data_IF_376018871874
#
_entry.id   IF_376018871874
#
_cell.length_a   1.000
_cell.length_b   1.000
_cell.length_c   1.000
_cell.angle_alpha   90.00
_cell.angle_beta   90.00
_cell.angle_gamma   90.00
#
_symmetry.space_group_name_H-M   'P 1'
#
loop_
_entity.id
_entity.type
_entity.pdbx_description
1 polymer ?
#
# COMPACT_ATOMS: atom_id res chain seq x y z
N UNK A 1 -2.50 -0.44 19.27
CA UNK A 1 -3.89 -0.83 18.20
C UNK A 1 -4.43 0.70 18.24
N UNK A 2 -4.22 1.28 16.82
CA UNK A 2 -4.62 2.46 16.68
C UNK A 2 -6.14 2.69 16.78
N UNK A 3 -6.76 3.63 16.86
CA UNK A 3 -8.48 3.46 17.20
C UNK A 3 -9.69 4.23 16.72
N UNK A 4 -9.19 4.21 15.17
CA UNK A 4 -9.84 4.26 14.20
C UNK A 4 -10.40 3.52 12.66
N UNK A 5 -10.29 2.01 12.91
CA UNK A 5 -10.27 1.17 12.19
C UNK A 5 -11.42 0.77 11.88
N UNK A 6 -11.96 1.95 10.91
CA UNK A 6 -12.71 1.40 9.50
C UNK A 6 -12.83 -0.09 9.40
N UNK A 7 -13.46 -1.00 9.63
CA UNK A 7 -13.59 -2.35 9.37
C UNK A 7 -13.55 -2.77 7.64
N UNK A 8 -12.40 -2.46 7.02
CA UNK A 8 -12.44 -2.58 5.57
C UNK A 8 -11.73 -1.67 4.65
N UNK A 9 -10.75 -0.78 5.68
CA UNK A 9 -10.18 0.33 4.48
C UNK A 9 -8.91 -0.07 4.59
N UNK A 10 -8.35 0.41 3.07
CA UNK A 10 -7.11 0.01 3.24
C UNK A 10 -5.81 1.05 3.35
N UNK A 11 -4.76 1.14 3.74
CA UNK A 11 -3.49 2.26 4.32
C UNK A 11 -2.57 2.64 3.17
N UNK A 12 -2.54 3.78 2.89
CA UNK A 12 -1.53 3.94 2.42
C UNK A 12 -0.35 4.89 3.43
N UNK A 13 0.70 3.66 3.30
CA UNK A 13 1.99 3.68 4.14
C UNK A 13 2.90 4.24 3.50
N UNK A 14 3.13 5.08 2.06
CA UNK A 14 4.11 5.49 1.78
C UNK A 14 3.32 5.98 0.04
N UNK A 15 3.43 7.42 -0.32
CA UNK A 15 3.24 8.29 -1.27
C UNK A 15 4.41 7.84 -2.23
N UNK A 16 4.09 7.69 -3.67
CA UNK A 16 4.11 7.42 -4.90
C UNK A 16 3.41 7.41 -6.16
N UNK A 17 4.38 8.14 -7.20
CA UNK A 17 3.40 8.25 -8.53
C UNK A 17 3.90 7.78 -9.34
N UNK A 18 4.63 6.30 -9.72
CA UNK A 18 5.42 5.53 -10.31
C UNK A 18 4.70 4.20 -10.69
N UNK A 19 4.10 3.64 -9.42
CA UNK A 19 3.93 2.14 -9.53
C UNK A 19 2.95 1.83 -8.00
N UNK A 20 2.39 1.38 -7.35
CA UNK A 20 1.71 0.57 -6.56
C UNK A 20 2.31 -0.50 -6.49
N UNK A 21 2.39 -0.91 -4.91
CA UNK A 21 3.26 -2.02 -3.83
C UNK A 21 1.54 -2.44 -3.24
N UNK A 22 0.80 -3.44 -3.44
CA UNK A 22 0.04 -3.48 -2.22
C UNK A 22 0.33 -4.95 -1.60
N UNK A 23 0.30 -4.33 -0.27
CA UNK A 23 0.84 -5.63 0.38
C UNK A 23 -0.55 -6.02 1.75
N UNK A 24 -0.30 -7.30 2.11
CA UNK A 24 -1.05 -7.79 3.43
C UNK A 24 -0.17 -8.89 3.86
N UNK A 25 -0.30 -8.65 6.06
CA UNK A 25 0.16 -8.78 6.68
C UNK A 25 1.64 -9.11 6.66
N UNK A 26 2.56 -9.70 6.49
CA UNK A 26 4.10 -10.03 6.31
C UNK A 26 4.30 -9.29 4.81
N UNK A 27 4.33 -9.49 3.80
CA UNK A 27 4.32 -8.97 2.45
C UNK A 27 4.35 -7.51 2.31
N UNK A 28 3.53 -6.57 3.30
CA UNK A 28 3.67 -5.39 3.23
C UNK A 28 5.01 -4.31 3.71
N UNK A 29 5.63 -5.28 4.47
CA UNK A 29 7.28 -5.06 5.17
C UNK A 29 7.87 -5.23 4.32
N UNK A 30 7.90 -6.13 3.20
CA UNK A 30 8.79 -6.32 2.03
C UNK A 30 8.73 -5.22 0.88
N UNK A 31 6.83 -4.79 0.74
CA UNK A 31 6.31 -3.79 0.04
C UNK A 31 7.68 -2.64 0.31
N UNK A 32 7.59 -2.76 1.20
CA UNK A 32 8.75 -0.85 2.16
C UNK A 32 9.74 -1.27 2.13
N UNK A 33 10.49 -2.42 1.77
CA UNK A 33 11.94 -2.45 1.59
C UNK A 33 12.10 -2.33 -0.06
N UNK A 34 10.99 -2.74 -0.77
CA UNK A 34 11.11 -2.92 -2.74
C UNK A 34 11.04 -1.24 -2.26
N UNK A 35 10.11 -0.67 -2.19
CA UNK A 35 10.02 0.65 -2.22
C UNK A 35 11.66 1.68 -2.48
N UNK A 36 12.18 0.82 -1.12
CA UNK A 36 13.30 1.53 -0.76
C UNK A 36 14.55 2.01 -1.69
N UNK A 37 14.28 0.23 -2.44
CA UNK A 37 15.31 0.15 -3.41
C UNK A 37 14.86 1.01 -4.92
N UNK A 38 13.55 0.85 -4.85
CA UNK A 38 13.25 1.36 -6.45
C UNK A 38 13.09 2.80 -5.95
N UNK A 39 13.40 3.40 -4.79
CA UNK A 39 14.08 5.00 -4.56
C UNK A 39 15.19 5.32 -5.15
N UNK A 40 16.18 4.46 -4.63
CA UNK A 40 17.45 4.31 -5.25
C UNK A 40 17.96 4.32 -6.63
N UNK A 41 16.54 3.66 -7.31
CA UNK A 41 16.79 4.07 -9.40
C UNK A 41 16.14 5.31 -9.53
N UNK A 42 15.11 6.01 -8.77
CA UNK A 42 14.65 7.30 -8.89
C UNK A 42 13.30 7.06 -9.16
N UNK A 43 13.06 5.60 -8.72
CA UNK A 43 10.80 5.41 -8.84
C UNK A 43 10.62 5.51 -7.17
N UNK A 44 9.90 6.09 -7.64
CA UNK A 44 8.68 6.59 -6.40
C UNK A 44 7.13 5.52 -6.20
N UNK A 45 7.55 4.72 -5.73
CA UNK A 45 6.34 3.41 -5.35
C UNK A 45 5.63 3.74 -4.00
N UNK A 46 4.64 4.08 -4.13
CA UNK A 46 3.26 3.93 -3.59
C UNK A 46 3.52 2.47 -2.89
N UNK A 47 3.17 2.86 -1.31
CA UNK A 47 2.83 1.56 -0.72
C UNK A 47 1.25 1.54 -0.40
N UNK A 48 1.02 0.45 -0.31
CA UNK A 48 -0.49 0.27 0.36
C UNK A 48 -0.47 -1.00 1.25
N UNK A 49 -0.84 -0.88 2.47
CA UNK A 49 -1.40 -1.87 3.26
C UNK A 49 -2.99 -2.56 3.32
N UNK A 50 -2.84 -3.69 2.79
CA UNK A 50 -4.25 -4.24 2.90
C UNK A 50 -4.73 -5.09 3.50
N UNK A 51 -5.19 -5.09 4.95
CA UNK A 51 -5.34 -5.86 5.83
C UNK A 51 -6.67 -6.55 5.49
N UNK A 52 -7.73 -5.98 4.83
CA UNK A 52 -8.75 -7.20 4.76
C UNK A 52 -9.11 -7.41 2.76
N UNK A 53 -8.50 -8.62 2.60
CA UNK A 53 -9.31 -8.78 1.39
C UNK A 53 -10.44 -9.37 0.81
N UNK A 54 -11.30 -9.51 1.95
CA UNK A 54 -12.73 -9.80 1.38
C UNK A 54 -13.09 -9.03 3.20
N UNK A 55 -14.26 -8.16 2.64
CA UNK A 55 -14.62 -7.16 0.81
C UNK A 55 -12.97 -6.57 0.76
N UNK A 56 -12.40 -6.44 0.02
CA UNK A 56 -11.66 -5.62 -0.46
C UNK A 56 -11.80 -4.48 -1.19
N UNK A 57 -10.86 -3.21 -0.46
CA UNK A 57 -10.92 -1.64 -0.90
C UNK A 57 -10.87 -1.32 -2.27
N UNK A 58 -12.22 -1.97 -2.98
CA UNK A 58 -11.63 -1.44 -4.21
C UNK A 58 -11.35 0.10 -4.59
N UNK A 59 -11.91 0.68 -3.65
CA UNK A 59 -12.06 2.36 -4.39
C UNK A 59 -10.34 3.13 -4.42
N UNK A 60 -10.00 2.07 -2.94
CA UNK A 60 -8.70 2.66 -2.72
C UNK A 60 -7.37 1.93 -4.11
N UNK A 61 -7.82 0.93 -4.21
CA UNK A 61 -6.97 0.16 -5.67
C UNK A 61 -7.13 0.96 -6.67
N UNK A 62 -8.22 1.11 -7.17
CA UNK A 62 -8.91 2.51 -8.30
C UNK A 62 -8.29 3.58 -8.44
N UNK A 63 -8.40 4.11 -7.02
CA UNK A 63 -7.12 6.01 -6.97
C UNK A 63 -5.92 5.18 -7.11
N UNK A 64 -5.39 4.05 -6.98
CA UNK A 64 -3.62 3.58 -6.55
C UNK A 64 -3.30 3.89 -8.38
N UNK A 65 -4.29 3.27 -8.97
CA UNK A 65 -4.34 2.76 -10.53
C UNK A 65 -4.55 3.83 -11.41
N UNK A 66 -4.45 5.10 -11.29
CA UNK A 66 -4.43 6.34 -12.08
C UNK A 66 -3.49 7.32 -11.74
#
# INVERSE_FOLDING_TARGET
MKADGTINTGEILRDGSDVALIGTGRMTAEALAAADTLAQEGIQAMVINMPTLKPIDADLIDKAAR
#
